data_IF_636360907988
#
_entry.id   IF_636360907988
#
_cell.length_a   1.000
_cell.length_b   1.000
_cell.length_c   1.000
_cell.angle_alpha   90.00
_cell.angle_beta   90.00
_cell.angle_gamma   90.00
#
_symmetry.space_group_name_H-M   'P 1'
#
loop_
_entity.id
_entity.type
_entity.pdbx_description
1 polymer ?
#
# COMPACT_ATOMS: atom_id res chain seq x y z
N UNK A 1 -0.06 3.50 -0.49
CA UNK A 1 0.04 4.54 -0.65
C UNK A 1 1.16 5.47 0.24
N UNK A 2 1.41 6.39 -0.41
CA UNK A 2 2.36 6.83 0.08
C UNK A 2 3.36 6.59 1.31
N UNK A 3 4.10 5.67 1.03
CA UNK A 3 5.25 5.26 1.65
C UNK A 3 6.42 4.83 1.33
N UNK A 4 6.68 6.29 0.37
CA UNK A 4 7.96 6.11 -0.14
C UNK A 4 8.49 5.33 -1.37
N UNK A 5 7.52 4.76 -2.34
CA UNK A 5 7.95 3.78 -3.05
C UNK A 5 9.01 4.57 -4.12
N UNK A 6 8.19 5.67 -5.18
CA UNK A 6 9.10 6.27 -5.52
C UNK A 6 10.16 6.64 -5.32
N UNK A 7 10.05 7.63 -4.08
CA UNK A 7 11.97 7.38 -3.07
C UNK A 7 12.56 6.66 -3.26
N UNK A 8 11.77 5.36 -2.78
CA UNK A 8 12.93 4.18 -2.93
C UNK A 8 13.67 3.88 -4.64
N UNK A 9 12.85 4.08 -5.26
CA UNK A 9 13.16 3.98 -6.83
C UNK A 9 14.46 5.59 -7.14
N UNK A 10 14.13 6.27 -6.87
CA UNK A 10 15.14 7.35 -6.30
C UNK A 10 16.12 7.21 -6.08
N UNK A 11 16.43 6.68 -4.89
CA UNK A 11 17.04 6.29 -4.08
C UNK A 11 18.12 5.00 -4.28
N UNK A 12 17.41 4.01 -5.21
CA UNK A 12 18.34 2.83 -5.51
C UNK A 12 18.79 3.21 -6.63
N UNK A 13 18.20 4.43 -7.70
CA UNK A 13 18.82 4.57 -8.52
C UNK A 13 20.77 5.85 -8.22
N UNK A 14 20.34 6.50 -7.24
CA UNK A 14 21.64 7.17 -6.86
C UNK A 14 22.58 6.29 -6.38
N UNK A 15 22.11 5.05 -5.93
CA UNK A 15 23.17 4.15 -5.13
C UNK A 15 23.85 3.36 -6.05
N UNK A 16 23.09 2.99 -7.13
CA UNK A 16 23.53 2.38 -8.35
C UNK A 16 24.46 3.59 -9.63
N UNK A 17 23.95 5.08 -9.48
CA UNK A 17 25.27 5.73 -9.74
C UNK A 17 26.54 5.70 -8.61
N UNK A 18 26.48 5.85 -7.48
CA UNK A 18 27.79 5.74 -6.50
C UNK A 18 28.91 4.39 -6.46
N UNK A 19 27.82 3.29 -7.18
CA UNK A 19 28.35 1.86 -7.82
C UNK A 19 28.90 1.99 -8.87
N UNK A 20 29.15 3.39 -9.55
CA UNK A 20 29.72 2.74 -10.88
C UNK A 20 28.71 2.63 -12.39
N UNK A 21 27.88 2.72 -12.39
CA UNK A 21 26.52 2.52 -12.98
C UNK A 21 26.34 4.12 -13.55
N UNK A 22 26.51 4.21 -15.04
CA UNK A 22 26.41 5.30 -15.76
C UNK A 22 24.59 5.82 -15.73
N UNK A 23 24.88 6.80 -15.85
CA UNK A 23 23.57 7.81 -15.57
C UNK A 23 22.82 7.08 -17.10
N UNK A 24 23.67 7.35 -18.43
CA UNK A 24 22.64 7.00 -19.55
C UNK A 24 22.08 5.55 -19.55
N UNK A 25 22.70 4.14 -18.53
CA UNK A 25 22.08 2.94 -18.60
C UNK A 25 20.77 3.02 -17.39
N UNK A 26 20.40 4.33 -17.15
CA UNK A 26 19.12 4.16 -16.17
C UNK A 26 17.94 4.74 -17.27
N UNK A 27 16.87 3.97 -17.40
CA UNK A 27 16.00 4.85 -18.46
C UNK A 27 14.93 5.02 -17.09
N UNK A 28 14.02 6.61 -16.70
CA UNK A 28 13.06 6.18 -15.54
C UNK A 28 12.09 7.04 -16.00
N UNK A 29 10.66 6.60 -15.92
CA UNK A 29 9.28 6.96 -16.71
C UNK A 29 8.53 7.22 -14.87
N UNK A 30 8.17 8.12 -14.76
CA UNK A 30 6.89 8.54 -13.57
C UNK A 30 5.50 8.79 -14.76
N UNK A 31 4.50 7.84 -14.68
CA UNK A 31 3.58 7.85 -15.38
C UNK A 31 2.40 8.86 -14.66
N UNK A 32 2.44 9.47 -13.60
CA UNK A 32 2.12 10.51 -13.12
C UNK A 32 3.10 11.68 -13.52
N UNK A 33 3.58 11.72 -14.54
CA UNK A 33 4.58 13.07 -14.91
C UNK A 33 3.52 13.33 -16.48
N UNK A 34 3.21 14.55 -16.65
CA UNK A 34 2.52 14.68 -17.76
C UNK A 34 3.59 14.91 -19.14
N UNK A 35 5.08 14.67 -18.79
CA UNK A 35 6.03 14.71 -19.82
C UNK A 35 6.16 13.10 -20.57
N UNK A 36 5.32 12.35 -19.48
CA UNK A 36 5.44 10.94 -20.60
C UNK A 36 4.06 10.82 -20.78
N UNK A 37 2.69 11.52 -20.51
CA UNK A 37 1.81 10.99 -20.97
C UNK A 37 1.49 10.53 -22.04
N UNK A 38 2.10 10.57 -23.45
CA UNK A 38 2.23 10.26 -24.52
C UNK A 38 2.87 8.57 -24.61
N UNK A 39 3.50 7.90 -23.47
CA UNK A 39 4.28 6.85 -23.02
C UNK A 39 3.27 5.84 -22.35
N UNK A 40 1.72 6.57 -21.95
CA UNK A 40 0.73 5.29 -21.19
C UNK A 40 -0.14 4.59 -22.31
N UNK A 41 0.50 4.20 -23.54
CA UNK A 41 0.08 2.97 -24.76
C UNK A 41 1.58 2.12 -24.57
N UNK A 42 1.24 0.74 -24.17
CA UNK A 42 2.43 0.19 -23.41
C UNK A 42 3.26 -0.34 -25.03
N UNK A 43 2.95 -0.02 -26.34
CA UNK A 43 3.27 0.11 -27.43
C UNK A 43 5.02 0.92 -27.41
N UNK A 44 4.25 2.14 -27.41
CA UNK A 44 4.67 3.27 -26.92
C UNK A 44 5.75 3.79 -26.28
N UNK A 45 5.57 2.96 -25.07
CA UNK A 45 6.65 2.88 -23.75
C UNK A 45 7.70 1.78 -24.19
N UNK A 46 7.07 0.43 -24.59
CA UNK A 46 8.11 -0.23 -24.97
C UNK A 46 9.17 -0.14 -26.38
N UNK A 47 8.94 0.84 -27.21
CA UNK A 47 9.36 1.88 -27.93
C UNK A 47 10.38 2.38 -27.85
N UNK A 48 9.71 3.54 -26.63
CA UNK A 48 10.98 4.66 -26.14
C UNK A 48 12.24 3.90 -25.47
N UNK A 49 11.75 2.81 -24.73
CA UNK A 49 12.34 2.11 -23.88
C UNK A 49 13.68 1.51 -24.89
N UNK A 50 13.43 0.75 -26.25
CA UNK A 50 14.11 0.56 -26.73
C UNK A 50 15.17 1.50 -27.61
N UNK A 51 14.57 2.69 -27.73
CA UNK A 51 15.36 3.57 -28.23
C UNK A 51 16.60 4.42 -27.25
N UNK A 52 17.02 3.92 -25.87
CA UNK A 52 17.18 4.69 -24.89
C UNK A 52 18.55 3.31 -24.19
N UNK A 53 18.20 1.90 -24.55
CA UNK A 53 18.91 1.24 -24.21
C UNK A 53 20.45 1.18 -24.78
N UNK A 54 21.42 0.72 -23.60
CA UNK A 54 22.24 0.82 -24.36
C UNK A 54 22.88 -0.90 -24.25
N UNK A 55 23.33 -0.63 -25.67
CA UNK A 55 23.90 -2.06 -26.51
C UNK A 55 24.79 -3.05 -25.37
N UNK A 56 25.99 -2.34 -25.00
CA UNK A 56 26.67 -3.45 -24.09
C UNK A 56 26.98 -2.84 -22.82
N UNK A 57 26.16 -2.64 -22.58
CA UNK A 57 25.54 -2.11 -21.01
C UNK A 57 24.70 -2.58 -20.34
N UNK A 58 24.65 -3.41 -18.74
CA UNK A 58 23.39 -3.39 -17.92
C UNK A 58 22.90 -2.33 -18.23
N UNK A 59 21.54 -2.71 -18.54
CA UNK A 59 20.16 -0.86 -18.55
C UNK A 59 19.39 -1.80 -16.95
N UNK A 60 18.77 -0.34 -16.48
CA UNK A 60 18.06 -0.28 -15.21
C UNK A 60 16.84 0.52 -15.98
N UNK A 61 15.89 -0.54 -15.79
CA UNK A 61 14.59 0.20 -16.03
C UNK A 61 13.58 0.79 -14.96
N UNK A 62 13.23 1.73 -14.73
CA UNK A 62 12.49 2.29 -13.38
C UNK A 62 11.31 2.57 -14.22
N UNK A 63 10.14 2.14 -13.77
CA UNK A 63 8.59 2.52 -14.05
C UNK A 63 7.98 2.35 -13.34
N UNK A 64 7.68 4.21 -12.40
CA UNK A 64 6.89 4.31 -11.33
C UNK A 64 5.58 4.81 -11.76
N UNK A 65 4.50 4.04 -10.80
CA UNK A 65 3.10 4.21 -11.06
C UNK A 65 2.81 3.33 -12.36
N UNK A 66 3.17 1.91 -12.91
CA UNK A 66 3.04 1.34 -13.90
C UNK A 66 1.93 1.10 -14.96
N UNK A 67 0.81 1.16 -13.53
CA UNK A 67 -0.67 0.40 -13.79
C UNK A 67 -1.48 1.78 -14.53
N UNK A 68 -0.89 2.75 -14.63
CA UNK A 68 -1.29 3.86 -15.18
C UNK A 68 -1.00 3.43 -16.73
N UNK A 69 -0.29 2.46 -17.09
CA UNK A 69 -0.02 2.17 -18.66
C UNK A 69 -1.12 0.29 -18.86
N UNK A 70 -2.07 0.84 -19.44
CA UNK A 70 -2.88 -0.43 -19.54
C UNK A 70 -2.24 -1.52 -20.75
N UNK A 71 -2.19 -3.07 -19.83
CA UNK A 71 -1.25 -3.58 -20.83
C UNK A 71 0.07 -4.18 -20.27
N UNK A 72 0.62 -2.97 -19.71
CA UNK A 72 2.23 -2.82 -19.31
C UNK A 72 2.60 -4.34 -19.23
N UNK A 73 2.21 -5.03 -18.90
CA UNK A 73 2.62 -6.30 -18.76
C UNK A 73 3.42 -7.18 -20.04
N UNK A 74 2.77 -6.68 -20.60
CA UNK A 74 2.74 -7.17 -22.46
C UNK A 74 4.59 -6.49 -22.91
N UNK A 75 4.68 -5.14 -22.49
CA UNK A 75 5.79 -4.48 -23.20
C UNK A 75 7.21 -5.24 -22.25
N UNK A 76 6.75 -5.45 -20.52
CA UNK A 76 7.53 -5.93 -19.46
C UNK A 76 8.16 -7.03 -19.69
N UNK A 77 7.15 -7.97 -20.24
CA UNK A 77 7.26 -9.81 -20.38
C UNK A 77 8.71 -9.38 -22.09
N UNK A 78 8.01 -9.00 -22.85
CA UNK A 78 9.22 -8.23 -23.98
C UNK A 78 10.40 -8.06 -23.75
N UNK A 79 10.80 -7.04 -22.85
CA UNK A 79 11.52 -6.77 -22.27
C UNK A 79 12.57 -7.47 -21.33
N UNK A 80 12.10 -8.22 -20.88
CA UNK A 80 12.52 -9.51 -20.06
C UNK A 80 13.14 -10.65 -21.24
N UNK A 81 13.11 -10.70 -21.95
CA UNK A 81 13.73 -11.66 -22.87
C UNK A 81 14.78 -11.31 -23.88
N UNK A 82 15.53 -9.78 -23.05
CA UNK A 82 16.82 -9.46 -22.72
C UNK A 82 17.76 -9.72 -21.80
N UNK A 83 19.28 -9.97 -21.89
CA UNK A 83 19.90 -10.26 -20.93
C UNK A 83 20.60 -9.66 -20.32
N UNK A 84 20.77 -7.97 -20.38
CA UNK A 84 20.96 -6.64 -20.54
C UNK A 84 20.32 -5.91 -19.36
N UNK A 85 18.95 -6.25 -19.16
CA UNK A 85 17.80 -5.28 -18.95
C UNK A 85 17.31 -5.82 -17.68
N UNK A 86 17.15 -4.96 -16.44
CA UNK A 86 16.88 -5.21 -14.89
C UNK A 86 15.84 -4.19 -14.96
N UNK A 87 14.63 -4.62 -14.48
CA UNK A 87 13.20 -3.84 -14.06
C UNK A 87 12.77 -3.70 -13.49
N UNK A 88 12.44 -2.76 -12.84
CA UNK A 88 11.92 -2.40 -11.21
C UNK A 88 10.57 -1.27 -11.25
N UNK A 89 9.47 -1.67 -10.90
CA UNK A 89 8.24 -1.36 -11.03
C UNK A 89 7.81 -0.91 -9.94
N UNK A 90 7.16 0.56 -10.02
CA UNK A 90 6.19 -0.07 -8.57
C UNK A 90 4.61 0.28 -9.20
N UNK A 91 3.90 0.60 -8.21
CA UNK A 91 2.59 0.23 -8.14
C UNK A 91 1.96 0.76 -6.92
N UNK A 92 0.52 1.32 -6.87
CA UNK A 92 0.05 2.14 -5.85
C UNK A 92 -1.17 1.09 -5.88
N UNK A 93 -1.57 -0.07 -6.74
CA UNK A 93 -3.24 -0.20 -6.28
C UNK A 93 -3.37 -1.72 -6.19
N UNK A 94 -4.29 -2.32 -5.71
CA UNK A 94 -4.92 -3.82 -5.86
C UNK A 94 -4.50 -4.64 -6.89
N UNK A 95 -3.97 -4.20 -8.12
CA UNK A 95 -4.05 -4.80 -9.46
C UNK A 95 -2.28 -5.30 -9.80
N UNK A 96 -1.73 -4.36 -9.27
CA UNK A 96 -0.20 -4.98 -8.57
C UNK A 96 -0.12 -5.76 -7.66
N UNK A 97 -0.92 -6.27 -7.22
CA UNK A 97 -0.98 -7.44 -5.70
C UNK A 97 -2.31 -8.42 -6.18
N UNK A 98 -2.50 -8.70 -7.46
CA UNK A 98 -3.25 -9.99 -8.08
C UNK A 98 -2.41 -10.78 -8.06
N UNK A 99 -3.22 -12.09 -8.11
CA UNK A 99 -2.59 -13.25 -8.69
C UNK A 99 -2.90 -13.11 -9.83
N UNK A 100 -3.79 -12.31 -10.60
CA UNK A 100 -3.82 -12.00 -11.82
C UNK A 100 -2.65 -11.76 -12.72
N UNK A 101 -1.57 -10.69 -11.99
CA UNK A 101 -0.10 -9.96 -12.25
C UNK A 101 1.01 -11.13 -12.42
N UNK A 102 1.34 -11.56 -11.13
CA UNK A 102 1.40 -13.44 -11.17
C UNK A 102 1.53 -14.02 -12.18
N UNK A 103 0.28 -14.14 -12.67
CA UNK A 103 0.41 -15.37 -13.66
C UNK A 103 0.97 -14.18 -15.14
N UNK A 104 0.19 -13.59 -15.26
CA UNK A 104 1.08 -11.97 -16.51
C UNK A 104 2.38 -12.14 -17.01
N UNK A 105 2.96 -11.90 -15.48
CA UNK A 105 4.56 -11.99 -15.67
C UNK A 105 5.03 -13.37 -15.42
N UNK A 106 4.40 -14.35 -15.26
CA UNK A 106 4.83 -15.42 -15.32
C UNK A 106 6.14 -15.63 -14.59
N UNK A 107 5.62 -15.34 -12.96
CA UNK A 107 6.94 -15.85 -11.78
C UNK A 107 8.13 -14.96 -12.06
N UNK A 108 8.18 -14.09 -12.99
CA UNK A 108 9.53 -13.80 -13.44
C UNK A 108 9.75 -12.57 -12.65
N UNK A 109 9.36 -12.16 -10.93
CA UNK A 109 9.63 -10.90 -10.68
C UNK A 109 9.57 -11.23 -8.99
N UNK A 110 10.36 -10.49 -8.26
CA UNK A 110 10.46 -10.39 -6.83
C UNK A 110 9.06 -8.98 -5.89
N UNK A 111 8.63 -9.77 -5.63
CA UNK A 111 8.09 -8.40 -4.70
C UNK A 111 8.31 -8.12 -3.79
N UNK A 112 8.21 -6.30 -3.76
CA UNK A 112 8.69 -5.69 -2.66
C UNK A 112 7.03 -4.40 -1.98
N UNK A 113 6.76 -5.89 -0.61
CA UNK A 113 5.97 -4.80 -0.08
C UNK A 113 6.04 -3.50 0.83
N UNK A 114 6.12 -2.69 0.26
CA UNK A 114 6.18 -1.26 1.29
C UNK A 114 5.08 -1.08 2.28
N UNK A 115 5.68 -0.80 3.27
CA UNK A 115 4.33 0.07 4.17
C UNK A 115 5.33 1.11 4.93
N UNK A 116 4.07 1.88 5.64
CA UNK A 116 4.71 2.49 6.12
C UNK A 116 5.77 2.82 7.20
N UNK A 117 6.54 3.35 7.74
CA UNK A 117 7.75 3.24 8.36
C UNK A 117 7.47 2.16 10.00
N UNK A 118 8.02 0.95 10.18
CA UNK A 118 8.23 1.07 11.61
C UNK A 118 8.84 1.88 12.34
N UNK A 119 8.18 1.05 13.98
CA UNK A 119 9.27 2.26 14.94
C UNK A 119 10.74 2.20 14.78
N UNK A 120 11.11 1.10 14.66
CA UNK A 120 12.37 1.47 14.25
C UNK A 120 13.02 2.22 13.16
N UNK A 121 12.57 2.40 12.05
CA UNK A 121 13.14 3.17 10.83
C UNK A 121 12.30 4.32 11.04
N UNK A 122 11.26 4.37 12.11
CA UNK A 122 11.23 6.08 12.18
C UNK A 122 12.12 6.80 13.25
N UNK A 123 12.24 5.72 14.37
CA UNK A 123 12.92 5.75 15.56
C UNK A 123 14.48 6.93 14.73
N UNK A 124 14.95 5.70 13.80
CA UNK A 124 16.68 6.55 12.75
C UNK A 124 16.43 7.42 12.03
N UNK A 125 15.01 8.02 11.86
CA UNK A 125 14.86 9.27 11.17
C UNK A 125 14.83 10.27 12.15
N UNK A 126 14.09 10.12 13.16
CA UNK A 126 13.77 11.38 14.04
C UNK A 126 14.82 11.47 15.23
N UNK A 127 15.45 10.12 15.99
CA UNK A 127 16.01 10.10 17.02
C UNK A 127 15.86 10.39 18.16
N UNK A 128 16.38 11.03 19.38
CA UNK A 128 15.85 11.63 20.41
C UNK A 128 16.06 10.20 21.34
N UNK A 129 14.71 10.61 22.75
CA UNK A 129 14.51 9.82 23.57
C UNK A 129 13.57 8.66 23.31
N UNK A 130 13.68 7.29 23.06
CA UNK A 130 13.41 6.07 22.70
C UNK A 130 12.05 5.77 22.80
N UNK A 131 11.54 5.88 24.33
CA UNK A 131 9.82 6.21 24.88
C UNK A 131 9.34 7.42 24.95
N UNK A 132 9.83 8.64 24.42
CA UNK A 132 9.17 9.48 24.13
C UNK A 132 8.52 9.42 22.46
N UNK A 133 9.86 9.31 21.71
CA UNK A 133 9.80 8.45 20.14
C UNK A 133 8.69 7.77 19.67
N UNK A 134 8.95 6.87 20.85
CA UNK A 134 7.35 5.37 20.94
C UNK A 134 5.88 6.43 21.00
N UNK A 135 5.85 6.82 21.89
CA UNK A 135 4.73 7.74 22.06
C UNK A 135 4.30 8.94 21.00
N UNK A 136 4.94 9.45 20.56
CA UNK A 136 5.17 10.01 19.41
C UNK A 136 4.72 9.57 17.89
N UNK A 137 5.40 8.47 17.55
CA UNK A 137 5.37 6.96 16.84
C UNK A 137 3.92 6.49 17.32
N UNK A 138 3.16 6.38 18.05
CA UNK A 138 1.85 5.65 18.19
C UNK A 138 0.77 7.02 17.73
N UNK A 139 0.95 8.09 18.28
CA UNK A 139 -0.02 9.04 17.86
C UNK A 139 0.31 9.48 16.54
N UNK A 140 1.66 9.88 15.75
CA UNK A 140 1.48 10.69 14.32
C UNK A 140 1.84 9.20 13.14
N UNK A 141 1.84 8.25 13.50
CA UNK A 141 1.90 7.12 12.84
C UNK A 141 3.18 7.42 11.82
N UNK A 142 3.24 5.82 11.31
CA UNK A 142 4.52 5.71 10.37
C UNK A 142 4.68 5.87 8.82
N UNK A 143 3.38 6.96 8.32
CA UNK A 143 3.30 7.66 7.03
C UNK A 143 4.66 8.43 6.89
N UNK A 144 5.51 8.15 6.21
CA UNK A 144 7.31 8.94 5.89
C UNK A 144 7.17 10.44 6.19
N UNK A 145 5.85 11.39 5.35
CA UNK A 145 5.98 12.74 5.26
C UNK A 145 5.54 13.08 6.71
N UNK A 146 4.70 12.33 7.35
CA UNK A 146 4.19 12.93 8.65
C UNK A 146 5.49 12.80 9.61
N UNK A 147 6.46 12.15 9.54
CA UNK A 147 7.95 12.80 10.22
C UNK A 147 8.19 14.33 9.86
N UNK A 148 7.68 15.00 9.18
CA UNK A 148 7.88 16.02 8.54
C UNK A 148 7.53 17.14 8.56
N UNK A 149 5.48 16.83 9.32
CA UNK A 149 5.02 17.74 9.64
C UNK A 149 4.48 18.03 10.62
N UNK A 150 4.80 19.47 11.53
CA UNK A 150 5.36 19.62 13.07
C UNK A 150 3.73 20.02 13.62
N UNK A 151 2.87 20.41 12.33
CA UNK A 151 1.44 21.13 13.08
C UNK A 151 0.28 19.92 13.19
N UNK A 152 -0.61 19.96 13.97
CA UNK A 152 -1.27 19.23 14.12
C UNK A 152 -2.17 18.96 13.15
N UNK A 153 -2.93 20.04 12.84
CA UNK A 153 -4.08 20.16 11.63
C UNK A 153 -3.87 20.12 10.46
N UNK A 154 -2.53 20.70 10.26
CA UNK A 154 -1.53 20.14 8.86
C UNK A 154 -1.37 18.26 8.73
N UNK A 155 -0.70 17.73 9.81
CA UNK A 155 -1.15 16.11 9.89
C UNK A 155 -2.71 15.78 9.60
N UNK A 156 -3.71 16.31 10.40
CA UNK A 156 -4.96 15.55 10.33
C UNK A 156 -5.29 15.81 8.91
N UNK A 157 -5.25 16.90 8.52
CA UNK A 157 -5.44 17.14 6.73
C UNK A 157 -4.91 15.74 5.71
N UNK A 158 -3.40 15.77 6.22
CA UNK A 158 -2.66 15.06 5.58
C UNK A 158 -3.30 13.60 5.60
N UNK A 159 -3.30 13.13 6.16
CA UNK A 159 -3.91 11.53 6.85
C UNK A 159 -5.34 11.55 6.28
N UNK A 160 -6.43 12.14 6.56
CA UNK A 160 -7.59 12.68 6.04
C UNK A 160 -7.51 12.28 3.92
N UNK A 161 -6.34 13.26 3.39
CA UNK A 161 -6.40 13.34 2.56
C UNK A 161 -5.74 11.81 1.75
N UNK A 162 -4.95 11.07 2.80
CA UNK A 162 -4.72 9.55 2.08
C UNK A 162 -5.55 9.31 2.40
N UNK A 163 -6.91 8.65 3.81
CA UNK A 163 -7.58 7.97 3.75
C UNK A 163 -9.02 8.34 2.98
N UNK A 164 -9.23 9.34 2.26
CA UNK A 164 -10.12 9.79 1.32
C UNK A 164 -9.40 9.28 0.28
N UNK A 165 -8.42 9.50 -0.11
CA UNK A 165 -7.52 8.83 -1.42
C UNK A 165 -7.88 7.35 -2.15
N UNK A 166 -7.45 6.48 -0.64
CA UNK A 166 -7.12 5.21 -0.53
C UNK A 166 -8.85 4.45 -0.40
N UNK A 167 -9.42 5.09 0.12
CA UNK A 167 -10.95 4.93 0.34
C UNK A 167 -12.25 4.69 -0.81
N UNK A 168 -12.03 6.48 -1.65
CA UNK A 168 -12.75 6.74 -2.58
C UNK A 168 -12.60 5.98 -3.83
N UNK A 169 -10.87 6.45 -4.17
CA UNK A 169 -10.37 5.74 -5.43
C UNK A 169 -10.51 4.56 -5.41
N UNK A 170 -9.87 3.90 -4.43
CA UNK A 170 -9.21 2.15 -4.71
C UNK A 170 -10.42 1.20 -4.27
N UNK A 171 -11.16 1.69 -2.96
CA UNK A 171 -11.85 1.11 -2.95
C UNK A 171 -13.34 0.68 -3.39
N UNK A 172 -13.94 2.41 -3.40
CA UNK A 172 -15.40 2.47 -3.78
C UNK A 172 -15.32 2.26 -5.37
N UNK A 173 -14.24 3.01 -6.03
CA UNK A 173 -13.95 2.99 -7.57
C UNK A 173 -14.01 1.75 -7.95
N UNK A 174 -13.39 1.30 -7.45
CA UNK A 174 -12.76 -0.50 -8.12
C UNK A 174 -14.09 -1.59 -7.65
N UNK A 175 -14.45 -1.84 -6.51
CA UNK A 175 -15.47 -2.56 -5.94
C UNK A 175 -16.54 -2.15 -6.15
N UNK A 176 -17.08 -1.29 -6.95
CA UNK A 176 -18.16 -0.38 -7.21
C UNK A 176 -19.34 -0.96 -5.61
N UNK A 177 -18.71 -0.32 -5.16
CA UNK A 177 -19.21 -0.07 -3.41
C UNK A 177 -20.21 0.81 -3.56
N UNK A 178 -21.77 0.16 -3.46
CA UNK A 178 -23.10 1.01 -3.39
C UNK A 178 -23.36 1.52 -2.44
N UNK A 179 -22.97 1.48 -0.62
CA UNK A 179 -22.79 1.29 0.44
C UNK A 179 -21.80 2.19 0.81
N UNK A 180 -21.57 3.63 0.33
CA UNK A 180 -19.96 3.72 1.76
C UNK A 180 -20.08 3.54 2.97
N UNK A 181 -21.87 4.81 3.26
CA UNK A 181 -21.61 4.96 5.16
C UNK A 181 -21.52 3.35 5.56
N UNK A 182 -22.28 2.26 5.22
CA UNK A 182 -21.94 0.94 5.59
C UNK A 182 -20.49 0.48 5.40
N UNK A 183 -19.83 0.68 4.17
CA UNK A 183 -18.20 0.34 4.61
C UNK A 183 -17.69 1.31 5.79
N UNK A 184 -17.99 2.79 5.76
CA UNK A 184 -17.22 3.47 6.18
C UNK A 184 -17.59 2.93 8.52
N UNK A 185 -18.86 2.69 8.42
CA UNK A 185 -18.76 1.82 9.72
C UNK A 185 -18.31 0.80 9.54
N UNK A 186 -17.96 -0.04 8.73
CA UNK A 186 -17.45 -1.38 9.03
C UNK A 186 -15.91 -0.76 9.40
N UNK A 187 -15.28 -0.03 8.61
CA UNK A 187 -13.94 0.32 9.08
C UNK A 187 -13.54 0.88 9.97
N UNK A 188 -14.81 1.67 10.95
CA UNK A 188 -15.00 2.34 12.16
C UNK A 188 -14.67 1.13 13.58
N UNK A 189 -15.78 -0.17 12.90
CA UNK A 189 -15.74 -1.19 13.54
C UNK A 189 -13.95 -2.01 14.24
N UNK A 190 -14.05 -1.70 13.04
CA UNK A 190 -13.10 -2.83 12.97
C UNK A 190 -11.27 -1.98 13.68
N UNK A 191 -11.62 -0.74 13.42
CA UNK A 191 -10.47 -0.13 13.97
C UNK A 191 -10.32 0.18 14.95
N UNK A 192 -11.91 0.30 16.00
CA UNK A 192 -12.09 0.00 17.12
C UNK A 192 -11.84 -0.99 18.06
N UNK A 193 -11.96 -2.10 17.08
CA UNK A 193 -11.62 -3.29 17.35
C UNK A 193 -10.35 -4.34 17.44
N UNK A 194 -9.02 -3.69 16.66
CA UNK A 194 -7.71 -3.28 16.45
C UNK A 194 -7.42 -4.99 17.47
N UNK A 195 -6.86 -6.04 17.26
CA UNK A 195 -6.22 -7.36 17.93
C UNK A 195 -7.18 -7.86 18.79
N UNK A 196 -8.47 -7.42 18.52
CA UNK A 196 -9.64 -8.57 18.91
C UNK A 196 -10.27 -9.74 18.25
N UNK A 197 -10.96 -10.41 19.19
CA UNK A 197 -10.99 -11.50 17.74
C UNK A 197 -12.50 -11.58 17.19
N UNK A 198 -12.34 -11.34 16.50
CA UNK A 198 -13.85 -10.72 15.18
C UNK A 198 -14.01 -11.65 14.47
N UNK A 199 -15.33 -11.81 13.80
CA UNK A 199 -16.28 -12.38 12.61
C UNK A 199 -16.86 -11.40 11.76
N UNK A 200 -16.83 -11.71 10.69
CA UNK A 200 -17.74 -10.73 9.56
C UNK A 200 -18.90 -11.08 10.22
N UNK A 201 -19.63 -12.56 10.18
CA UNK A 201 -21.17 -12.30 11.54
C UNK A 201 -21.39 -11.11 12.37
N UNK A 202 -20.33 -11.42 13.30
CA UNK A 202 -20.37 -10.84 14.68
C UNK A 202 -20.74 -8.81 14.18
N UNK A 203 -19.70 -8.62 12.94
CA UNK A 203 -20.05 -7.08 12.39
C UNK A 203 -21.27 -7.41 11.90
N UNK A 204 -21.86 -7.88 11.20
CA UNK A 204 -22.76 -7.96 10.34
C UNK A 204 -24.44 -7.70 11.64
N UNK A 205 -23.97 -8.67 12.42
CA UNK A 205 -25.15 -8.35 13.53
C UNK A 205 -25.25 -7.88 14.54
N UNK A 206 -24.07 -6.73 14.62
CA UNK A 206 -23.70 -5.94 15.63
C UNK A 206 -24.29 -4.48 14.48
N UNK A 207 -23.62 -4.21 13.52
CA UNK A 207 -24.17 -3.11 12.55
C UNK A 207 -26.01 -3.19 11.95
N UNK A 208 -26.47 -4.51 12.08
CA UNK A 208 -27.65 -4.48 12.08
C UNK A 208 -28.80 -3.97 13.34
N UNK A 209 -27.98 -4.69 14.45
CA UNK A 209 -28.75 -4.18 15.68
C UNK A 209 -28.56 -2.51 16.22
N UNK A 210 -27.91 -1.92 15.09
CA UNK A 210 -27.50 -0.41 15.23
C UNK A 210 -28.46 0.43 14.10
N UNK A 211 -29.18 -0.63 13.32
CA UNK A 211 -30.32 -0.31 12.54
C UNK A 211 -29.82 -0.17 10.95
N UNK A 212 -28.56 -1.22 10.86
CA UNK A 212 -28.14 -1.01 9.34
C UNK A 212 -27.81 -2.20 9.24
N UNK A 213 -28.89 -2.50 8.35
CA UNK A 213 -29.12 -3.78 7.69
C UNK A 213 -28.26 -4.29 6.91
N UNK A 214 -26.92 -5.46 6.97
CA UNK A 214 -26.21 -5.96 6.78
C UNK A 214 -26.33 -7.29 6.44
N UNK A 215 -25.71 -8.09 5.77
CA UNK A 215 -25.01 -9.64 5.35
C UNK A 215 -23.35 -9.79 6.43
N UNK A 216 -23.59 -10.99 6.36
CA UNK A 216 -21.33 -11.48 6.79
C UNK A 216 -20.80 -11.29 5.32
N UNK A 217 -21.93 -11.70 4.54
CA UNK A 217 -21.05 -11.80 2.68
C UNK A 217 -20.97 -10.39 2.44
N UNK A 218 -21.24 -9.57 2.67
CA UNK A 218 -21.24 -8.07 2.39
C UNK A 218 -20.46 -7.18 3.28
N UNK A 219 -20.56 -7.77 4.33
CA UNK A 219 -19.33 -7.64 5.57
C UNK A 219 -17.50 -7.89 4.84
N UNK A 220 -17.77 -9.24 4.44
CA UNK A 220 -16.86 -10.11 4.20
C UNK A 220 -15.95 -9.57 2.73
N UNK A 221 -16.74 -8.63 2.20
CA UNK A 221 -16.25 -8.19 0.64
C UNK A 221 -15.55 -6.54 1.55
N UNK A 222 -16.10 -6.40 1.81
CA UNK A 222 -15.08 -4.73 2.20
C UNK A 222 -14.00 -5.19 3.14
N UNK A 223 -14.23 -6.24 3.94
CA UNK A 223 -12.94 -6.52 4.70
C UNK A 223 -11.73 -7.05 3.73
N UNK A 224 -12.11 -7.56 2.65
CA UNK A 224 -11.40 -8.07 1.41
C UNK A 224 -11.03 -6.69 0.81
N UNK A 225 -11.77 -5.70 0.68
CA UNK A 225 -11.16 -4.72 0.05
C UNK A 225 -10.25 -3.96 0.78
N UNK A 226 -10.33 -3.55 1.85
CA UNK A 226 -9.72 -3.17 3.23
C UNK A 226 -8.33 -3.65 3.06
N UNK A 227 -8.23 -5.34 3.17
CA UNK A 227 -7.11 -6.16 2.92
C UNK A 227 -6.04 -5.99 1.49
N UNK A 228 -6.60 -5.79 0.42
CA UNK A 228 -6.89 -5.52 -1.03
C UNK A 228 -5.81 -4.02 -0.84
N UNK A 229 -6.16 -3.04 -0.39
CA UNK A 229 -6.03 -1.54 -0.54
C UNK A 229 -5.06 -1.59 0.87
N UNK A 230 -4.52 -2.47 1.31
CA UNK A 230 -3.22 -2.62 2.56
C UNK A 230 -3.74 -1.74 3.90
N UNK A 231 -4.99 -1.64 4.00
CA UNK A 231 -5.44 -0.31 5.37
C UNK A 231 -5.52 -1.75 6.37
N UNK A 232 -5.89 -2.60 6.48
CA UNK A 232 -5.58 -4.18 7.30
C UNK A 232 -5.14 -5.13 6.73
N UNK A 233 -4.22 -5.48 7.67
CA UNK A 233 -3.93 -7.09 8.14
C UNK A 233 -4.69 -8.09 8.91
N UNK A 234 -5.13 -8.93 8.22
CA UNK A 234 -5.45 -10.41 8.81
C UNK A 234 -4.53 -11.40 9.47
N UNK A 235 -4.82 -11.43 11.13
CA UNK A 235 -3.97 -12.21 11.73
C UNK A 235 -4.73 -13.98 11.98
N UNK A 236 -4.32 -14.32 11.04
CA UNK A 236 -5.12 -16.08 11.55
C UNK A 236 -5.11 -16.43 12.93
N UNK A 237 -5.51 -17.61 13.12
CA UNK A 237 -5.13 -18.61 14.45
C UNK A 237 -3.70 -19.17 13.95
N UNK A 238 -2.71 -19.30 14.71
CA UNK A 238 -1.85 -20.44 14.66
C UNK A 238 -2.49 -21.75 15.84
N UNK A 239 -2.73 -22.46 14.93
CA UNK A 239 -3.04 -24.39 15.71
C UNK A 239 -2.15 -25.18 15.13
N UNK A 240 -1.49 -25.03 16.70
CA UNK A 240 -0.55 -26.38 16.80
C UNK A 240 -0.47 -27.69 16.53
N UNK A 241 -2.00 -28.39 16.36
CA UNK A 241 -2.44 -29.50 16.59
C UNK A 241 -3.22 -29.51 15.18
N UNK A 242 -3.25 -28.53 14.13
CA UNK A 242 -3.94 -27.91 12.78
C UNK A 242 -5.07 -28.53 12.63
N UNK A 243 -6.03 -28.36 13.66
CA UNK A 243 -7.07 -29.13 13.34
C UNK A 243 -8.56 -28.55 13.24
N UNK A 244 -8.13 -26.66 13.86
CA UNK A 244 -8.93 -25.88 13.56
C UNK A 244 -8.76 -24.58 12.90
N UNK A 245 -7.83 -24.65 11.89
CA UNK A 245 -7.62 -23.53 10.87
C UNK A 245 -9.19 -23.44 10.10
N UNK A 246 -9.67 -23.74 9.65
CA UNK A 246 -11.01 -23.77 9.00
C UNK A 246 -12.28 -23.26 9.43
N UNK A 247 -12.36 -23.14 11.51
CA UNK A 247 -12.85 -22.50 12.28
C UNK A 247 -12.22 -21.18 13.38
N UNK A 248 -11.32 -20.66 12.57
CA UNK A 248 -10.64 -19.89 13.14
C UNK A 248 -11.35 -18.37 13.16
N UNK A 249 -11.13 -17.60 14.22
CA UNK A 249 -11.84 -16.35 14.61
C UNK A 249 -10.32 -15.16 14.07
N UNK A 250 -10.54 -14.43 13.87
CA UNK A 250 -9.74 -13.38 12.85
C UNK A 250 -8.93 -12.31 13.73
N UNK A 251 -7.99 -11.97 13.90
CA UNK A 251 -7.54 -10.79 14.09
C UNK A 251 -7.23 -9.73 13.20
N UNK A 252 -7.70 -8.42 13.45
CA UNK A 252 -7.41 -7.13 12.52
C UNK A 252 -6.66 -6.07 13.16
N UNK A 253 -5.06 -5.86 12.25
CA UNK A 253 -4.52 -4.60 12.62
C UNK A 253 -4.55 -3.72 11.48
N UNK A 254 -4.26 -2.41 11.99
CA UNK A 254 -4.13 -1.61 10.90
C UNK A 254 -2.93 -1.45 10.31
N UNK A 255 -2.61 -0.64 9.50
CA UNK A 255 -1.68 -0.62 8.74
C UNK A 255 -0.66 0.55 9.41
N UNK A 256 -1.60 1.64 9.70
CA UNK A 256 -1.03 2.56 10.62
C UNK A 256 -1.71 3.46 11.54
N UNK A 257 -1.78 3.74 12.42
CA UNK A 257 -1.90 4.38 13.94
C UNK A 257 -2.81 5.41 13.24
N UNK A 258 -2.00 6.64 12.66
CA UNK A 258 -2.70 7.78 12.16
C UNK A 258 -3.85 7.64 11.76
N UNK A 259 -4.05 6.61 10.86
CA UNK A 259 -5.29 6.25 10.13
C UNK A 259 -6.48 5.91 11.65
N UNK A 260 -6.55 5.41 12.39
CA UNK A 260 -7.14 4.92 13.21
C UNK A 260 -7.41 6.41 14.35
N UNK A 261 -6.35 6.96 14.67
CA UNK A 261 -6.59 8.33 15.47
C UNK A 261 -6.83 9.30 14.75
N UNK A 262 -7.34 9.21 13.21
CA UNK A 262 -7.82 10.27 12.30
C UNK A 262 -8.96 9.89 12.30
N UNK A 263 -9.96 8.67 12.68
CA UNK A 263 -11.84 8.35 12.30
C UNK A 263 -12.35 8.53 13.72
N UNK A 264 -11.32 7.95 14.73
CA UNK A 264 -11.57 7.58 16.45
C UNK A 264 -11.66 8.98 16.98
N UNK A 265 -10.37 9.80 16.70
CA UNK A 265 -10.40 11.20 17.63
C UNK A 265 -8.98 9.93 18.40
N UNK A 266 -8.13 11.21 18.84
CA UNK A 266 -7.24 11.16 19.54
C UNK A 266 -7.60 10.50 21.18
N UNK A 267 -7.75 9.53 21.75
CA UNK A 267 -7.99 8.88 22.86
C UNK A 267 -6.56 8.87 23.62
N UNK A 268 -6.24 10.56 23.89
CA UNK A 268 -4.94 10.82 24.47
C UNK A 268 -4.46 10.29 25.93
N UNK A 269 -5.41 9.30 26.76
CA UNK A 269 -5.01 8.66 27.61
C UNK A 269 -4.72 7.35 27.64
N UNK A 270 -5.32 6.44 26.96
CA UNK A 270 -4.95 5.06 27.21
C UNK A 270 -4.13 4.18 26.49
N UNK A 271 -3.29 3.95 26.77
CA UNK A 271 -2.28 3.22 26.33
C UNK A 271 -2.38 1.67 25.28
N UNK A 272 -3.79 1.60 26.38
CA UNK A 272 -3.97 -0.16 26.14
C UNK A 272 -5.44 -0.36 25.22
N UNK A 273 -5.01 0.75 24.48
CA UNK A 273 -6.43 0.50 22.86
C UNK A 273 -5.61 0.95 21.88
N UNK A 274 -4.06 0.66 21.90
CA UNK A 274 -3.25 0.93 21.27
C UNK A 274 -2.69 -0.68 20.80
#
# INVERSE_FOLDING_TARGET
RRCGKSTLLQLFREYLYGHGVDEDACISINFENIAFENLKEYHKMYDYILENLQENKMNYIFLDEVQLVPEFEKAVNSLLLKDNVDIYMTGSNAYMLSSELATLLSGRYVEIKMLPFSFKEYFELVGGDSRKTFHEFLRKGGFPYLAQIDDDDARHDYVEGIYSTVLLKDIVGRKRVSDVELLEAVIKFLFDNVGNIVSTKKIADTLTSMGRKTTAVTVDSYVRALKDAFILYEVGRYDVKGKQYLQSLEKYYIVDTSLRSFLLGERTTDLGHL
#
